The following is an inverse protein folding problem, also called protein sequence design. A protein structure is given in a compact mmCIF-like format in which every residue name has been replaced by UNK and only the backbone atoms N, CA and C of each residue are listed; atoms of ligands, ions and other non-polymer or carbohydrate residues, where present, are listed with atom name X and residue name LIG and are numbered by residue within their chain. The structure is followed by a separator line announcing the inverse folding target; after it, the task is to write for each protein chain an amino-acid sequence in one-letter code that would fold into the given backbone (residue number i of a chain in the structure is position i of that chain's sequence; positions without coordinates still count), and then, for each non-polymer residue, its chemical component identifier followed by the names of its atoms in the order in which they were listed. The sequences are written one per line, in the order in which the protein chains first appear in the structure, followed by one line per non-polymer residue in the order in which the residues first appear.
data_IF_010447483601
#
_entry.id   IF_010447483601
#
_cell.length_a   1.000
_cell.length_b   1.000
_cell.length_c   1.000
_cell.angle_alpha   90.00
_cell.angle_beta   90.00
_cell.angle_gamma   90.00
#
_symmetry.space_group_name_H-M   'P 1'
#
loop_
_entity.id
_entity.type
_entity.pdbx_description
1 polymer ?
#
# COMPACT_ATOMS: atom_id res chain seq x y z
N UNK A 1 -10.00 21.90 4.34
CA UNK A 1 -10.70 20.42 4.70
C UNK A 1 -9.77 19.49 3.86
N UNK A 2 -8.55 18.77 4.27
CA UNK A 2 -8.16 18.03 3.60
C UNK A 2 -7.96 17.21 2.30
N UNK A 3 -9.31 16.51 2.43
CA UNK A 3 -9.67 15.74 1.03
C UNK A 3 -10.18 17.15 0.14
N UNK A 4 -10.44 18.12 0.35
CA UNK A 4 -11.07 18.67 -0.65
C UNK A 4 -9.23 19.09 -1.24
N UNK A 5 -8.27 19.47 -1.00
CA UNK A 5 -7.20 19.70 -1.30
C UNK A 5 -6.66 18.42 -2.25
N UNK A 6 -6.73 17.57 -1.47
CA UNK A 6 -6.81 16.01 -2.08
C UNK A 6 -7.38 16.08 -3.06
N UNK A 7 -8.79 16.44 -3.87
CA UNK A 7 -9.49 16.40 -4.89
C UNK A 7 -8.85 17.43 -6.20
N UNK A 8 -8.43 18.29 -5.67
CA UNK A 8 -7.86 19.44 -6.15
C UNK A 8 -6.73 19.00 -7.31
N UNK A 9 -5.96 18.43 -5.91
CA UNK A 9 -4.83 18.18 -6.77
C UNK A 9 -4.74 16.85 -7.27
N UNK A 10 -5.47 15.73 -7.57
CA UNK A 10 -5.03 14.52 -7.81
C UNK A 10 -5.22 14.26 -9.72
N UNK A 11 -5.81 15.27 -9.98
CA UNK A 11 -5.78 15.49 -11.55
C UNK A 11 -4.65 15.89 -12.20
N UNK A 12 -3.23 16.75 -11.66
CA UNK A 12 -2.30 17.43 -11.99
C UNK A 12 -1.15 16.36 -11.01
N UNK A 13 -1.62 15.83 -10.29
CA UNK A 13 -0.40 14.68 -9.60
C UNK A 13 -1.11 13.29 -9.51
N UNK A 14 -1.13 12.50 -10.60
CA UNK A 14 -2.35 11.19 -10.46
C UNK A 14 -1.69 10.23 -9.76
N UNK A 15 -0.07 10.19 -9.94
CA UNK A 15 0.91 9.33 -9.25
C UNK A 15 0.85 8.75 -7.56
N UNK A 16 0.22 8.17 -6.51
CA UNK A 16 -0.37 8.52 -5.50
C UNK A 16 0.45 6.91 -5.09
N UNK A 17 1.71 7.51 -4.31
CA UNK A 17 2.43 6.48 -3.58
C UNK A 17 1.62 6.17 -2.05
N UNK A 18 1.68 5.13 -1.62
CA UNK A 18 0.88 4.68 -0.41
C UNK A 18 1.51 3.50 0.64
N UNK A 19 1.24 3.48 1.87
CA UNK A 19 1.73 2.46 2.84
C UNK A 19 0.88 2.86 3.87
N UNK A 20 0.74 1.72 4.89
CA UNK A 20 0.05 1.66 5.73
C UNK A 20 0.24 0.82 7.46
N UNK A 21 -0.15 1.46 8.09
CA UNK A 21 0.46 0.83 9.40
C UNK A 21 -0.39 0.34 10.17
N UNK A 22 -0.75 -0.51 10.77
CA UNK A 22 -1.64 -1.58 11.51
C UNK A 22 -0.90 -2.27 12.23
N UNK A 23 -1.95 -2.82 13.41
CA UNK A 23 -1.40 -3.54 14.47
C UNK A 23 -0.54 -4.92 14.33
N UNK A 24 0.08 -5.31 13.08
CA UNK A 24 0.58 -6.93 13.01
C UNK A 24 -0.05 -8.00 12.34
N UNK A 25 0.08 -8.85 12.05
CA UNK A 25 -0.37 -10.26 12.13
C UNK A 25 -0.42 -11.14 13.55
N UNK A 26 -1.38 -11.47 13.99
CA UNK A 26 -1.88 -12.24 15.11
C UNK A 26 -2.60 -13.60 14.84
N UNK A 27 -2.85 -13.72 13.43
CA UNK A 27 -3.50 -14.94 13.69
C UNK A 27 -3.06 -16.34 12.35
N UNK A 28 -2.90 -17.01 12.45
CA UNK A 28 -2.80 -18.07 11.10
C UNK A 28 -3.89 -18.87 10.73
N UNK A 29 -4.29 -19.17 9.29
CA UNK A 29 -4.98 -19.89 9.31
C UNK A 29 -4.87 -21.67 9.62
N UNK A 30 -5.76 -21.96 10.23
CA UNK A 30 -5.73 -24.10 10.24
C UNK A 30 -6.44 -24.50 9.18
N UNK A 31 -5.59 -25.74 8.55
CA UNK A 31 -5.92 -26.64 7.93
C UNK A 31 -5.33 -26.64 6.73
N UNK A 32 -5.77 -27.61 5.14
CA UNK A 32 -4.94 -27.88 4.92
C UNK A 32 -5.32 -26.39 3.26
N UNK A 33 -4.50 -26.06 2.53
CA UNK A 33 -4.38 -25.29 1.67
C UNK A 33 -4.02 -26.00 0.44
N UNK A 34 -4.71 -25.37 -0.87
CA UNK A 34 -4.92 -26.49 -1.91
C UNK A 34 -3.23 -25.53 -2.69
N UNK A 35 -2.77 -24.70 -2.51
CA UNK A 35 -1.13 -23.94 -1.99
C UNK A 35 -1.02 -22.90 -1.29
N UNK A 36 0.18 -22.62 -1.34
CA UNK A 36 0.98 -21.59 -0.91
C UNK A 36 0.50 -20.19 -0.93
N UNK A 37 -0.54 -20.21 -1.94
CA UNK A 37 -1.11 -18.57 -2.28
C UNK A 37 -2.69 -18.71 -1.82
N UNK A 38 -2.74 -19.58 -1.79
CA UNK A 38 -4.57 -19.99 -0.73
C UNK A 38 -4.39 -19.44 0.38
N UNK A 39 -3.09 -19.72 0.97
CA UNK A 39 -2.56 -19.70 2.39
C UNK A 39 -2.65 -18.41 2.49
N UNK A 40 -1.48 -18.11 1.75
CA UNK A 40 -1.60 -16.56 1.99
C UNK A 40 -2.29 -15.90 1.88
N UNK A 41 -3.63 -15.50 0.87
CA UNK A 41 -4.34 -15.00 0.84
C UNK A 41 -5.56 -15.27 2.17
N UNK A 42 -5.49 -16.20 3.01
CA UNK A 42 -6.36 -16.24 4.19
C UNK A 42 -5.96 -15.88 5.10
N UNK A 43 -4.43 -15.72 5.21
CA UNK A 43 -4.08 -14.98 6.05
C UNK A 43 -4.11 -13.99 5.97
N UNK A 44 -3.96 -13.12 4.67
CA UNK A 44 -4.41 -11.47 4.82
C UNK A 44 -5.61 -11.53 4.73
N UNK A 45 -6.67 -12.50 4.70
CA UNK A 45 -8.03 -11.91 4.95
C UNK A 45 -8.19 -12.25 6.68
N UNK A 46 -8.42 -12.89 7.08
CA UNK A 46 -8.05 -13.04 8.59
C UNK A 46 -7.69 -12.17 9.29
N UNK A 47 -6.47 -11.26 9.06
CA UNK A 47 -5.72 -10.56 9.71
C UNK A 47 -6.54 -9.40 9.38
N UNK A 48 -6.78 -8.61 7.74
CA UNK A 48 -7.30 -7.57 7.83
C UNK A 48 -8.55 -7.40 8.53
N UNK A 49 -9.44 -8.59 8.48
CA UNK A 49 -10.87 -8.55 8.76
C UNK A 49 -10.92 -7.85 10.26
N UNK A 50 -9.94 -9.14 11.28
CA UNK A 50 -9.75 -8.68 12.68
C UNK A 50 -9.73 -7.56 13.08
N UNK A 51 -8.43 -6.83 12.36
CA UNK A 51 -7.25 -6.32 12.99
C UNK A 51 -8.04 -4.66 12.40
N UNK A 52 -7.64 -3.56 13.19
CA UNK A 52 -8.03 -2.08 12.44
C UNK A 52 -7.07 -1.20 11.98
N UNK A 53 -7.00 -0.59 10.87
CA UNK A 53 -6.20 0.40 10.81
C UNK A 53 -5.60 1.69 11.03
N UNK A 54 -4.02 1.30 11.65
CA UNK A 54 -3.59 2.93 12.69
C UNK A 54 -3.47 4.26 11.30
N UNK A 55 -2.34 4.13 10.30
CA UNK A 55 -2.35 5.14 9.79
C UNK A 55 -2.48 5.05 8.47
N UNK A 56 -2.59 5.64 7.22
CA UNK A 56 -2.58 5.60 5.85
C UNK A 56 -1.77 6.49 5.49
N UNK A 57 -0.69 6.83 4.57
CA UNK A 57 0.36 7.76 4.29
C UNK A 57 -0.42 8.27 2.43
N UNK A 58 -0.26 9.07 1.94
CA UNK A 58 -0.60 9.41 0.57
C UNK A 58 0.22 10.06 -0.07
N UNK A 59 1.02 10.05 -1.10
CA UNK A 59 2.14 11.06 -1.38
C UNK A 59 1.65 10.98 -2.36
N UNK A 60 1.87 12.20 -3.70
CA UNK A 60 1.27 12.96 -4.78
C UNK A 60 2.36 13.45 -5.56
N UNK A 61 1.81 12.23 -6.78
CA UNK A 61 3.61 13.32 -7.84
C UNK A 61 2.66 13.02 -9.23
N UNK A 62 3.26 14.07 -9.78
CA UNK A 62 3.19 14.41 -11.56
C UNK A 62 4.20 13.11 -11.94
N UNK A 63 4.08 12.96 -13.39
CA UNK A 63 4.80 11.90 -14.21
C UNK A 63 6.20 12.18 -13.88
N UNK A 64 6.54 12.85 -13.49
CA UNK A 64 7.85 13.45 -13.72
C UNK A 64 8.45 13.03 -12.11
N UNK A 65 7.77 12.76 -11.18
CA UNK A 65 8.18 12.65 -9.33
C UNK A 65 8.10 14.29 -8.93
N UNK A 66 7.52 14.86 -9.30
CA UNK A 66 7.15 16.29 -8.45
C UNK A 66 6.30 16.32 -7.56
N UNK A 67 6.50 16.44 -6.53
CA UNK A 67 5.58 16.70 -5.10
C UNK A 67 4.38 17.64 -5.65
N UNK A 68 3.15 16.88 -5.30
CA UNK A 68 1.61 18.00 -5.12
C UNK A 68 2.18 19.05 -4.23
N UNK A 69 1.89 20.23 -4.78
CA UNK A 69 1.94 21.77 -4.08
C UNK A 69 0.58 21.83 -3.87
N UNK A 70 0.45 22.71 -2.69
CA UNK A 70 -0.70 23.76 -2.53
C UNK A 70 -0.64 25.47 -1.98
N UNK A 71 -0.88 26.10 -2.56
CA UNK A 71 -0.19 27.32 -2.44
C UNK A 71 1.80 27.90 -2.07
N UNK A 72 2.23 26.61 -3.25
CA UNK A 72 3.66 26.94 -3.00
C UNK A 72 4.67 25.56 -2.51
N UNK A 73 3.79 25.52 -1.15
CA UNK A 73 4.07 24.43 0.19
C UNK A 73 4.02 23.10 -0.61
N UNK A 74 4.63 22.15 0.34
CA UNK A 74 4.87 20.61 -0.13
C UNK A 74 3.61 19.96 0.37
N UNK A 75 3.18 19.15 -0.35
CA UNK A 75 2.01 18.21 0.19
C UNK A 75 1.89 16.78 1.01
N UNK A 76 2.09 16.21 2.05
CA UNK A 76 2.16 14.96 2.15
C UNK A 76 1.12 13.93 2.78
N UNK A 77 0.37 13.44 3.04
CA UNK A 77 -0.85 13.30 3.88
C UNK A 77 -0.72 12.07 4.69
N UNK A 78 -0.80 12.05 5.94
CA UNK A 78 -0.54 10.95 7.17
C UNK A 78 -2.56 11.23 7.84
N UNK A 79 -2.96 9.92 7.33
CA UNK A 79 -4.39 10.01 8.10
C UNK A 79 -4.09 9.09 9.30
N UNK A 80 -4.48 9.93 10.45
CA UNK A 80 -4.58 9.06 11.80
C UNK A 80 -5.73 8.89 12.19
N UNK A 81 -6.24 7.06 12.07
CA UNK A 81 -7.51 6.61 12.29
C UNK A 81 -7.50 6.74 13.63
N UNK A 82 -9.12 6.51 14.48
CA UNK A 82 -9.52 6.04 15.95
C UNK A 82 -10.25 4.86 15.50
N UNK A 83 -10.71 4.42 16.47
CA UNK A 83 -11.46 2.33 16.77
C UNK A 83 -9.96 1.77 16.95
N UNK A 84 -8.83 1.73 17.15
CA UNK A 84 -7.88 0.99 17.48
C UNK A 84 -7.41 1.37 19.17
N UNK A 85 -7.70 0.12 20.08
CA UNK A 85 -7.69 0.79 21.84
C UNK A 85 -6.95 -0.24 21.94
N UNK A 86 -5.89 -0.02 22.91
CA UNK A 86 -4.91 -1.07 23.48
C UNK A 86 -5.60 -1.82 24.45
N UNK A 87 -6.63 -1.43 24.82
CA UNK A 87 -7.53 -2.00 25.87
C UNK A 87 -8.30 -2.95 25.39
N UNK A 88 -8.88 -2.97 24.36
CA UNK A 88 -10.12 -3.30 23.82
C UNK A 88 -9.57 -4.88 22.12
N UNK A 89 -9.02 -3.98 21.76
CA UNK A 89 -8.26 -4.79 20.42
C UNK A 89 -7.21 -5.35 20.21
N UNK A 90 -7.03 -6.91 19.40
CA UNK A 90 -6.26 -7.67 19.05
C UNK A 90 -5.02 -6.87 18.51
N UNK A 91 -3.70 -7.28 19.00
CA UNK A 91 -2.81 -6.75 18.30
C UNK A 91 -1.64 -7.40 18.49
N UNK A 92 -0.54 -7.63 17.31
CA UNK A 92 0.88 -7.80 17.66
C UNK A 92 2.00 -6.92 18.68
N UNK A 93 2.34 -7.91 19.87
CA UNK A 93 3.06 -6.56 21.03
C UNK A 93 4.03 -6.15 19.88
N UNK A 94 5.07 -6.79 19.44
CA UNK A 94 6.10 -6.06 18.62
C UNK A 94 6.09 -5.06 18.37
N UNK A 95 4.64 -5.20 16.78
CA UNK A 95 4.42 -4.26 16.16
C UNK A 95 3.88 -3.19 16.75
N UNK A 96 3.44 -2.97 18.04
CA UNK A 96 2.49 -1.93 18.80
C UNK A 96 3.86 -1.11 19.62
N UNK A 97 4.87 -2.42 20.28
CA UNK A 97 6.13 -1.34 20.09
C UNK A 97 6.60 -0.62 19.42
N UNK A 98 6.98 -1.16 18.52
CA UNK A 98 7.37 -0.50 17.10
C UNK A 98 6.87 0.55 16.83
N UNK A 99 5.57 0.76 16.34
CA UNK A 99 4.66 1.71 16.30
C UNK A 99 5.23 2.78 17.50
N UNK A 100 5.03 2.58 18.90
CA UNK A 100 5.32 3.45 19.92
C UNK A 100 6.82 4.18 19.96
N UNK A 101 7.62 3.69 19.29
CA UNK A 101 9.31 3.73 19.59
C UNK A 101 8.90 4.79 18.21
N UNK A 102 8.19 4.04 17.13
CA UNK A 102 8.54 5.19 16.03
C UNK A 102 7.26 6.53 16.01
N UNK A 103 7.39 6.88 17.49
CA UNK A 103 6.18 7.84 17.67
C UNK A 103 4.71 8.32 17.78
N UNK A 104 3.85 7.10 17.25
CA UNK A 104 2.29 7.22 17.14
C UNK A 104 2.33 7.16 18.60
N UNK A 105 1.22 8.14 18.84
CA UNK A 105 0.34 8.50 19.97
C UNK A 105 -1.19 8.07 19.95
N UNK A 106 -1.03 6.90 20.60
CA UNK A 106 -2.55 5.85 20.23
C UNK A 106 -3.14 6.59 21.18
N UNK A 107 -3.04 7.47 22.15
CA UNK A 107 -3.98 8.42 23.21
C UNK A 107 -4.56 9.30 22.15
N UNK A 108 -3.39 9.70 21.39
CA UNK A 108 -3.85 11.07 20.01
C UNK A 108 -4.99 10.16 19.19
N UNK A 109 -4.88 8.95 18.69
CA UNK A 109 -5.78 8.49 17.66
C UNK A 109 -6.79 8.55 18.54
N UNK A 110 -6.65 7.93 20.04
CA UNK A 110 -8.17 7.13 20.17
C UNK A 110 -9.12 8.76 20.64
N UNK A 111 -8.46 9.67 20.94
CA UNK A 111 -9.45 11.14 21.24
C UNK A 111 -9.45 12.03 20.03
N UNK A 112 -8.75 11.85 18.98
CA UNK A 112 -8.68 12.88 18.25
C UNK A 112 -8.67 12.03 16.47
N UNK A 113 -8.37 10.81 16.56
CA UNK A 113 -8.11 10.20 15.34
C UNK A 113 -9.13 10.20 14.60
N UNK A 114 -9.52 10.05 13.26
CA UNK A 114 -10.17 10.03 11.80
C UNK A 114 -11.41 8.79 11.94
N UNK A 115 -12.71 8.54 11.56
CA UNK A 115 -13.52 8.06 11.22
C UNK A 115 -13.27 7.20 10.34
N UNK A 116 -12.98 6.02 10.32
CA UNK A 116 -12.78 4.98 9.10
C UNK A 116 -13.98 5.24 8.38
N UNK A 117 -14.99 5.41 8.43
CA UNK A 117 -16.53 5.06 7.42
C UNK A 117 -16.59 6.40 6.97
N UNK A 118 -16.06 7.64 7.89
CA UNK A 118 -16.44 9.08 6.98
C UNK A 118 -14.85 8.97 6.33
N UNK A 119 -13.67 8.67 6.70
CA UNK A 119 -12.78 8.65 5.56
C UNK A 119 -13.46 7.66 4.34
N UNK A 120 -13.75 6.28 4.30
CA UNK A 120 -14.13 5.92 3.26
C UNK A 120 -15.24 6.63 2.49
N UNK A 121 -15.94 7.21 2.62
CA UNK A 121 -17.08 8.04 2.58
C UNK A 121 -16.67 9.01 1.43
N UNK A 122 -15.27 9.87 1.96
CA UNK A 122 -14.57 10.83 1.44
C UNK A 122 -14.08 10.63 0.25
N UNK A 123 -13.39 9.39 0.39
CA UNK A 123 -12.04 8.57 -0.21
C UNK A 123 -12.78 8.25 -1.46
N UNK A 124 -14.34 7.79 -1.61
CA UNK A 124 -14.95 7.22 -2.41
C UNK A 124 -15.32 7.91 -3.77
N UNK A 125 -15.65 9.74 -3.22
CA UNK A 125 -16.06 10.49 -4.15
C UNK A 125 -14.54 11.60 -3.94
N UNK A 126 -13.71 10.94 -4.00
CA UNK A 126 -12.03 11.97 -4.14
C UNK A 126 -11.58 11.73 -5.73
N UNK A 127 -11.72 11.22 -6.84
CA UNK A 127 -11.30 10.69 -7.88
C UNK A 127 -9.86 9.96 -7.84
N UNK A 128 -9.35 9.62 -6.78
CA UNK A 128 -8.37 8.76 -6.40
C UNK A 128 -8.94 6.97 -6.67
N UNK A 129 -9.63 6.81 -6.06
CA UNK A 129 -10.19 5.06 -6.72
C UNK A 129 -11.33 5.30 -7.52
N UNK A 130 -11.29 4.02 -8.25
CA UNK A 130 -12.26 4.44 -9.25
C UNK A 130 -11.96 4.82 -10.49
N UNK A 131 -10.60 5.22 -11.01
CA UNK A 131 -10.27 6.19 -11.67
C UNK A 131 -9.23 5.88 -12.37
N UNK A 132 -9.30 5.55 -13.89
CA UNK A 132 -8.58 4.77 -14.86
C UNK A 132 -7.27 5.74 -15.02
N UNK A 133 -7.10 7.23 -14.82
CA UNK A 133 -5.60 8.13 -14.82
C UNK A 133 -5.03 8.04 -13.96
N UNK A 134 -5.38 7.40 -12.41
CA UNK A 134 -4.57 7.52 -11.37
C UNK A 134 -3.50 5.92 -11.42
N UNK A 135 -2.29 6.60 -10.50
CA UNK A 135 -1.72 5.47 -11.01
C UNK A 135 -0.68 5.01 -8.96
N UNK A 136 -1.32 3.87 -8.89
CA UNK A 136 -1.20 3.87 -7.24
C UNK A 136 0.45 3.35 -7.35
N UNK A 137 1.45 3.93 -6.35
CA UNK A 137 2.62 3.67 -6.46
C UNK A 137 2.90 2.66 -5.15
N UNK A 138 3.26 1.48 -4.42
CA UNK A 138 3.14 0.56 -3.26
C UNK A 138 4.71 0.14 -2.75
N UNK A 139 4.97 -0.66 -1.82
CA UNK A 139 5.53 -1.53 -1.52
C UNK A 139 5.09 -2.84 -0.77
N UNK A 140 5.07 -4.37 -1.14
CA UNK A 140 4.81 -5.17 -0.68
C UNK A 140 3.52 -5.03 -0.37
N UNK A 141 2.61 -4.59 -0.81
CA UNK A 141 1.44 -3.98 -0.72
C UNK A 141 -0.29 -4.92 -0.74
N UNK A 142 0.15 -6.39 -0.24
CA UNK A 142 -1.08 -6.67 0.03
C UNK A 142 -2.11 -6.77 1.28
N UNK A 143 -1.44 -6.48 2.48
CA UNK A 143 -2.17 -5.78 3.47
C UNK A 143 -2.58 -4.49 3.42
N UNK A 144 -2.16 -3.40 2.85
CA UNK A 144 -2.38 -2.15 2.89
C UNK A 144 -3.54 -1.64 1.66
N UNK A 145 -3.78 -3.10 0.49
CA UNK A 145 -4.77 -2.66 0.12
C UNK A 145 -6.02 -3.63 0.36
N UNK A 146 -5.62 -4.25 0.97
CA UNK A 146 -6.58 -5.22 2.08
C UNK A 146 -7.56 -4.61 2.68
N UNK A 147 -6.78 -3.41 3.59
CA UNK A 147 -7.34 -2.31 4.56
C UNK A 147 -8.19 -1.44 3.79
N UNK A 148 -7.61 -1.19 2.59
CA UNK A 148 -8.21 -0.42 1.66
C UNK A 148 -9.40 -0.68 0.94
N UNK A 149 -9.51 -1.96 0.65
CA UNK A 149 -10.92 -2.34 0.19
C UNK A 149 -11.56 -2.92 1.20
N UNK A 150 -11.28 -3.39 2.42
CA UNK A 150 -12.29 -2.89 3.91
C UNK A 150 -12.94 -1.68 3.78
N UNK A 151 -12.45 -0.78 4.17
CA UNK A 151 -12.90 0.66 4.21
C UNK A 151 -13.91 0.65 3.20
N UNK A 152 -13.15 0.71 1.79
CA UNK A 152 -14.15 1.24 0.49
C UNK A 152 -15.46 0.82 0.65
N UNK A 153 -15.48 -0.54 0.63
CA UNK A 153 -16.70 -1.51 0.27
C UNK A 153 -17.54 -1.42 2.08
N UNK A 154 -17.11 -1.23 3.28
CA UNK A 154 -17.80 -1.12 4.29
C UNK A 154 -18.02 -2.80 4.37
N UNK A 155 -17.10 -4.03 4.21
CA UNK A 155 -17.58 -5.64 4.08
C UNK A 155 -16.33 -6.21 4.46
N UNK A 156 -16.31 -6.94 5.05
CA UNK A 156 -14.90 -7.89 5.07
C UNK A 156 -14.70 -8.70 3.81
N UNK A 157 -13.17 -8.78 3.59
CA UNK A 157 -12.41 -9.25 2.61
C UNK A 157 -13.34 -10.34 1.72
N UNK A 158 -13.33 -10.15 0.43
CA UNK A 158 -13.89 -11.64 -0.07
C UNK A 158 -13.51 -12.98 0.27
N UNK A 159 -14.28 -14.06 -0.09
CA UNK A 159 -13.44 -15.20 0.49
C UNK A 159 -12.87 -15.96 -0.36
N UNK A 160 -12.60 -15.84 -1.85
CA UNK A 160 -11.72 -16.16 -2.46
C UNK A 160 -10.63 -14.80 -3.18
N UNK A 161 -9.71 -15.24 -3.32
CA UNK A 161 -8.47 -14.20 -3.94
C UNK A 161 -8.55 -14.09 -5.00
N UNK A 162 -9.45 -14.78 -5.85
CA UNK A 162 -10.34 -14.40 -7.35
C UNK A 162 -11.03 -13.15 -7.10
N UNK A 163 -11.84 -13.25 -6.02
CA UNK A 163 -12.83 -12.24 -5.93
C UNK A 163 -12.05 -11.16 -5.49
N UNK A 164 -11.21 -11.01 -4.76
CA UNK A 164 -10.58 -10.31 -4.26
C UNK A 164 -9.80 -9.21 -5.37
N UNK A 165 -8.92 -10.12 -5.95
CA UNK A 165 -8.67 -9.38 -7.60
C UNK A 165 -9.33 -8.63 -8.47
N UNK A 166 -10.58 -9.37 -8.47
CA UNK A 166 -11.79 -8.76 -9.69
C UNK A 166 -12.00 -7.31 -8.75
N UNK A 167 -12.25 -7.49 -6.83
CA UNK A 167 -12.54 -6.07 -6.74
C UNK A 167 -11.30 -4.76 -6.81
N UNK A 168 -10.37 -5.31 -6.67
CA UNK A 168 -8.91 -4.54 -6.02
C UNK A 168 -8.78 -3.89 -7.96
N UNK A 169 -8.84 -4.42 -8.84
CA UNK A 169 -9.18 -4.31 -10.09
C UNK A 169 -10.01 -2.94 -10.94
N UNK A 170 -10.97 -2.82 -10.37
CA UNK A 170 -12.02 -2.34 -10.06
C UNK A 170 -11.79 -1.14 -9.25
N UNK A 171 -11.24 -1.13 -7.87
CA UNK A 171 -11.01 0.24 -7.13
C UNK A 171 -9.81 0.91 -7.52
N UNK A 172 -8.68 -0.07 -8.00
CA UNK A 172 -7.57 0.77 -8.31
C UNK A 172 -6.77 -0.09 -9.27
N UNK A 173 -7.52 -0.17 -10.61
CA UNK A 173 -6.90 -0.04 -11.94
C UNK A 173 -5.64 -0.15 -12.32
N UNK A 174 -4.86 0.49 -12.07
CA UNK A 174 -3.16 0.51 -12.65
C UNK A 174 -2.38 1.04 -11.30
N UNK A 175 -1.75 -0.42 -10.49
CA UNK A 175 -0.80 -0.35 -9.67
C UNK A 175 0.69 -0.81 -9.98
N UNK A 176 1.52 -0.23 -9.50
CA UNK A 176 3.02 -0.48 -9.01
C UNK A 176 3.28 -0.76 -7.79
N UNK A 177 3.34 -2.45 -7.71
CA UNK A 177 4.38 -2.89 -6.43
C UNK A 177 5.99 -2.60 -6.57
N UNK A 178 6.38 -2.34 -5.79
CA UNK A 178 8.22 -1.97 -6.23
C UNK A 178 8.58 -3.28 -5.67
N UNK A 179 7.79 -4.15 -4.80
CA UNK A 179 8.32 -4.97 -4.59
C UNK A 179 8.38 -6.41 -5.13
N UNK A 180 7.41 -6.58 -6.33
CA UNK A 180 7.55 -7.53 -7.33
C UNK A 180 8.39 -6.76 -8.28
N UNK A 181 8.31 -5.26 -8.89
CA UNK A 181 9.51 -4.66 -9.71
C UNK A 181 11.16 -5.07 -9.20
N UNK A 182 11.34 -4.77 -7.91
CA UNK A 182 12.66 -5.46 -7.56
C UNK A 182 13.14 -6.99 -8.08
N UNK A 183 12.32 -7.63 -8.35
CA UNK A 183 12.05 -9.40 -8.96
C UNK A 183 13.04 -9.33 -10.57
N UNK A 184 13.16 -8.10 -11.51
CA UNK A 184 13.30 -7.74 -12.35
C UNK A 184 14.53 -6.73 -12.64
N UNK A 185 15.52 -6.65 -11.04
CA UNK A 185 16.68 -5.20 -10.74
C UNK A 185 17.64 -6.40 -10.48
N UNK A 186 18.83 -6.51 -10.75
CA UNK A 186 20.00 -7.29 -10.41
C UNK A 186 20.43 -6.58 -8.96
N UNK A 187 20.79 -7.93 -7.86
CA UNK A 187 20.86 -7.22 -6.63
C UNK A 187 20.26 -6.38 -5.54
N UNK A 188 19.44 -6.07 -5.92
CA UNK A 188 17.89 -5.32 -5.14
C UNK A 188 17.14 -6.87 -4.30
N UNK A 189 17.26 -6.32 -2.64
CA UNK A 189 16.79 -7.41 -1.75
C UNK A 189 16.51 -6.33 -0.77
N UNK A 190 15.90 -6.63 0.28
CA UNK A 190 15.42 -6.37 1.50
C UNK A 190 13.78 -5.37 1.86
N UNK A 191 13.85 -4.60 3.19
CA UNK A 191 12.48 -3.95 2.88
C UNK A 191 13.24 -2.02 2.17
N UNK A 192 12.06 -1.64 2.06
CA UNK A 192 11.74 -0.17 1.77
C UNK A 192 13.10 0.26 1.86
N UNK A 193 13.38 0.34 3.01
CA UNK A 193 14.58 1.34 3.93
C UNK A 193 15.79 0.51 3.16
N UNK A 194 15.87 -0.60 2.93
CA UNK A 194 17.20 -1.17 2.29
C UNK A 194 17.07 -0.94 1.18
N UNK A 195 16.34 -1.03 0.43
CA UNK A 195 16.12 -0.46 -0.77
C UNK A 195 16.47 1.01 -1.46
N UNK A 196 15.87 2.16 -0.47
CA UNK A 196 16.07 3.59 -0.63
C UNK A 196 17.80 3.31 -0.13
N UNK A 197 18.43 3.16 0.53
CA UNK A 197 19.24 3.31 0.58
C UNK A 197 20.36 2.98 -0.41
N UNK A 198 20.02 1.40 -1.74
CA UNK A 198 20.71 0.73 -2.41
C UNK A 198 20.28 2.09 -3.43
N UNK A 199 19.56 2.85 -3.32
CA UNK A 199 19.30 3.44 -4.75
C UNK A 199 19.65 4.91 -4.62
N UNK A 200 20.03 5.25 -3.37
CA UNK A 200 20.47 6.44 -2.90
C UNK A 200 19.56 7.53 -2.62
N UNK A 201 17.91 7.18 -1.94
CA UNK A 201 16.82 8.15 -1.77
C UNK A 201 17.38 7.93 0.01
N UNK A 202 17.35 9.39 0.03
CA UNK A 202 16.78 9.81 1.95
C UNK A 202 15.37 10.07 2.04
N UNK A 203 15.00 9.25 3.25
CA UNK A 203 14.17 9.53 4.25
C UNK A 203 13.68 10.73 4.80
N UNK A 204 12.54 11.49 4.52
CA UNK A 204 12.24 12.58 5.34
C UNK A 204 11.20 12.33 5.81
N UNK A 205 11.27 12.55 7.70
CA UNK A 205 9.72 12.14 7.99
C UNK A 205 10.82 10.71 9.37
N UNK A 206 10.12 10.94 9.89
CA UNK A 206 9.71 9.06 10.94
C UNK A 206 9.91 8.07 10.30
N UNK A 207 10.82 6.80 10.29
CA UNK A 207 10.47 5.74 9.52
C UNK A 207 9.50 4.94 10.52
N UNK A 208 8.81 4.29 9.95
CA UNK A 208 7.55 3.45 10.27
C UNK A 208 6.49 4.04 10.65
N UNK A 209 6.03 5.51 9.94
CA UNK A 209 4.72 6.03 9.83
C UNK A 209 4.66 6.54 8.67
N UNK A 210 3.54 6.12 8.15
CA UNK A 210 2.88 5.77 7.20
C UNK A 210 2.98 6.83 5.59
N UNK A 211 2.67 8.40 6.08
CA UNK A 211 3.15 9.61 5.74
C UNK A 211 4.71 9.28 5.11
N UNK A 212 5.49 9.25 6.00
CA UNK A 212 7.17 8.98 5.52
C UNK A 212 7.25 8.22 4.60
N UNK A 213 6.80 6.69 5.09
CA UNK A 213 6.76 5.49 4.27
C UNK A 213 6.19 5.90 2.81
N UNK A 214 5.38 6.38 2.82
CA UNK A 214 4.19 6.91 1.34
C UNK A 214 5.50 7.66 0.32
N UNK A 215 5.83 8.55 1.41
CA UNK A 215 6.81 9.26 0.35
C UNK A 215 8.06 8.72 -0.37
N UNK A 216 9.06 8.05 1.12
CA UNK A 216 9.82 7.17 0.53
C UNK A 216 9.63 6.10 -0.67
N UNK A 217 8.62 5.76 -0.78
CA UNK A 217 8.02 4.62 -1.73
C UNK A 217 8.35 5.71 -2.95
N UNK A 218 7.74 6.85 -3.05
CA UNK A 218 7.29 7.55 -4.09
C UNK A 218 8.50 7.29 -4.94
N UNK A 219 10.09 8.35 -3.91
CA UNK A 219 11.09 8.48 -4.24
C UNK A 219 12.10 7.47 -5.05
N UNK A 220 11.60 6.03 -4.19
CA UNK A 220 11.87 4.87 -4.43
C UNK A 220 11.83 4.44 -5.56
N UNK A 221 10.29 4.71 -5.85
CA UNK A 221 9.80 4.73 -7.17
C UNK A 221 10.55 5.19 -8.72
N UNK A 222 10.49 6.32 -8.13
CA UNK A 222 11.18 7.17 -9.20
C UNK A 222 12.62 6.68 -9.70
N UNK A 223 13.23 6.74 -8.60
CA UNK A 223 14.59 6.29 -8.72
C UNK A 223 14.94 4.38 -9.51
N UNK A 224 14.05 3.87 -9.09
CA UNK A 224 13.82 2.19 -9.61
C UNK A 224 13.27 2.42 -10.98
N UNK A 225 12.61 2.99 -11.36
CA UNK A 225 12.25 3.21 -13.09
C UNK A 225 13.21 3.80 -13.51
N UNK A 226 13.89 4.75 -13.11
CA UNK A 226 14.55 5.48 -14.59
C UNK A 226 15.89 4.73 -14.53
N UNK A 227 16.20 3.78 -13.41
CA UNK A 227 17.54 2.93 -13.42
C UNK A 227 17.08 1.92 -14.01
N UNK A 228 16.39 1.22 -13.72
CA UNK A 228 16.01 0.05 -14.40
C UNK A 228 14.99 -0.36 -15.46
N UNK A 229 14.37 0.46 -15.33
CA UNK A 229 12.86 0.59 -16.24
C UNK A 229 13.01 1.31 -17.31
N UNK A 230 14.24 2.03 -17.69
CA UNK A 230 13.54 3.31 -18.95
C UNK A 230 12.80 4.75 -18.54
N UNK A 231 12.66 4.60 -17.14
CA UNK A 231 11.80 5.67 -16.83
C UNK A 231 10.36 4.50 -16.35
N UNK A 232 9.13 5.48 -16.14
CA UNK A 232 7.75 5.05 -15.48
C UNK A 232 6.98 3.79 -16.70
N UNK A 233 6.99 4.76 -17.73
CA UNK A 233 6.60 4.03 -18.66
C UNK A 233 7.29 2.63 -19.14
N UNK A 234 8.60 2.46 -19.15
CA UNK A 234 8.70 0.71 -19.49
C UNK A 234 8.62 0.16 -17.90
N UNK A 235 8.57 0.70 -17.01
CA UNK A 235 7.97 -0.07 -15.68
C UNK A 235 6.59 -0.66 -15.93
N UNK A 236 5.54 0.17 -16.72
CA UNK A 236 4.24 0.14 -17.04
C UNK A 236 3.83 -1.24 -17.61
N UNK A 237 4.74 -2.21 -17.98
CA UNK A 237 4.80 -3.66 -18.65
C UNK A 237 4.32 -4.31 -17.27
N UNK A 238 4.99 -4.17 -16.01
CA UNK A 238 4.56 -5.00 -14.60
C UNK A 238 3.03 -4.31 -14.29
N UNK A 239 2.76 -3.69 -14.76
CA UNK A 239 1.60 -2.83 -13.57
C UNK A 239 0.56 -4.17 -13.63
N UNK A 240 -0.40 -3.67 -12.24
CA UNK A 240 -1.36 -4.16 -11.87
C UNK A 240 -1.28 -5.35 -11.15
N UNK A 241 0.28 -5.91 -11.23
CA UNK A 241 0.96 -7.56 -10.24
C UNK A 241 1.50 -6.91 -8.75
N UNK A 242 0.65 -7.32 -7.70
CA UNK A 242 0.91 -7.58 -6.55
C UNK A 242 1.97 -8.32 -6.39
N UNK A 243 2.98 -8.45 -4.82
CA UNK A 243 3.87 -9.39 -5.17
C UNK A 243 3.61 -10.11 -3.77
N UNK A 244 3.44 -11.61 -4.53
CA UNK A 244 3.04 -12.92 -3.53
C UNK A 244 1.47 -13.13 -3.90
N UNK A 245 1.06 -12.70 -4.38
CA UNK A 245 -0.23 -12.56 -4.73
C UNK A 245 -0.84 -12.50 -6.33
N UNK A 246 -2.19 -13.39 -6.62
CA UNK A 246 -2.86 -13.41 -7.70
C UNK A 246 -1.83 -14.00 -8.98
N UNK A 247 -1.66 -12.73 -9.91
CA UNK A 247 -0.43 -13.76 -11.16
C UNK A 247 0.61 -14.38 -10.19
N UNK A 248 1.41 -13.28 -9.77
CA UNK A 248 2.93 -13.61 -8.93
C UNK A 248 2.80 -14.63 -8.01
N UNK A 249 1.79 -14.84 -7.18
CA UNK A 249 2.03 -16.01 -6.50
C UNK A 249 1.69 -17.34 -7.66
N UNK A 250 1.01 -17.54 -8.80
CA UNK A 250 0.86 -18.83 -9.23
C UNK A 250 2.27 -19.42 -9.73
N UNK A 251 2.47 -20.74 -9.08
CA UNK A 251 3.49 -21.23 -10.13
C UNK A 251 3.98 -21.12 -11.02
N UNK A 252 5.19 -20.97 -11.77
CA UNK A 252 5.75 -20.64 -12.96
C UNK A 252 5.61 -21.90 -13.62
N UNK A 253 4.71 -22.43 -14.82
CA UNK A 253 4.11 -22.82 -15.60
C UNK A 253 5.67 -22.91 -16.30
N UNK A 254 6.19 -24.55 -15.99
CA UNK A 254 7.63 -24.93 -16.29
C UNK A 254 6.97 -24.37 -18.28
N UNK A 255 7.34 -23.36 -19.26
CA UNK A 255 7.52 -23.68 -20.57
C UNK A 255 8.07 -24.90 -20.69
N UNK A 256 7.84 -26.00 -21.03
CA UNK A 256 8.64 -27.00 -21.92
C UNK A 256 9.08 -26.39 -23.30
N UNK A 257 10.11 -26.16 -23.45
CA UNK A 257 10.65 -26.16 -25.38
C UNK A 257 11.05 -27.14 -25.38
N UNK A 258 10.09 -27.32 -25.67
CA UNK A 258 9.53 -28.75 -27.31
C UNK A 258 10.56 -27.75 -28.25
N UNK A 259 11.87 -27.77 -28.52
CA UNK A 259 12.70 -27.50 -29.00
C UNK A 259 12.37 -28.33 -30.71
N UNK A 260 11.86 -28.08 -32.00
CA UNK A 260 11.69 -28.62 -32.98
C UNK A 260 13.39 -28.91 -33.46
#
# INVERSE_FOLDING_TARGET
MEMALVRDIVDQYPYVAMDTEFPGVVAKPIGTFKSSREYLYKALKMNVDMLKLIQLGLTFTDEKGSLARHNGELCVWQFNFKGFSLADDVYAQDSIELLKQSGIDFALHETRGIDVHRFGELLMTSGIVLNDDVRWITFHSNYDFGYLLKILTCQPLPNTEQEFFELLNIYFPNIFDIKYLMRYCDNLHGGLNKLAEMLDVQRIGPQHQAGSDSLLTSFTFIKLANKYFQGIDGASKHMGVLFGLGVDGAPESKCHDNGS
#
